data_IF_371692044272
#
_entry.id   IF_371692044272
#
_cell.length_a   1.000
_cell.length_b   1.000
_cell.length_c   1.000
_cell.angle_alpha   90.00
_cell.angle_beta   90.00
_cell.angle_gamma   90.00
#
_symmetry.space_group_name_H-M   'P 1'
#
loop_
_entity.id
_entity.type
_entity.pdbx_description
1 polymer ?
#
# COMPACT_ATOMS: atom_id res chain seq x y z
N UNK A 1 -3.76 5.90 11.95
CA UNK A 1 -4.21 5.18 10.71
C UNK A 1 -4.44 3.40 11.17
N UNK A 2 -5.66 2.70 10.84
CA UNK A 2 -5.91 1.54 10.96
C UNK A 2 -5.30 0.63 10.23
N UNK A 3 -4.78 -0.56 10.59
CA UNK A 3 -4.12 -1.66 10.33
C UNK A 3 -4.62 -3.19 10.31
N UNK A 4 -5.36 -3.43 8.90
CA UNK A 4 -6.09 -4.39 8.97
C UNK A 4 -5.36 -5.52 8.21
N UNK A 5 -5.03 -6.53 8.78
CA UNK A 5 -4.31 -7.96 7.93
C UNK A 5 -5.24 -8.84 8.17
N UNK A 6 -5.63 -9.48 7.01
CA UNK A 6 -6.29 -10.87 6.72
C UNK A 6 -5.20 -11.55 5.90
N UNK A 7 -5.24 -13.03 6.32
CA UNK A 7 -4.93 -14.06 4.91
C UNK A 7 -5.80 -14.81 4.18
N UNK A 8 -5.47 -15.51 3.03
CA UNK A 8 -6.30 -15.91 2.68
C UNK A 8 -4.89 -17.31 2.72
N UNK A 9 -5.91 -18.94 2.74
CA UNK A 9 -5.09 -20.02 2.74
C UNK A 9 -3.96 -19.99 3.55
N UNK A 10 -3.79 -19.18 4.56
CA UNK A 10 -2.57 -19.06 5.44
C UNK A 10 -3.02 -18.54 6.76
N UNK A 11 -1.74 -18.88 7.76
CA UNK A 11 -1.81 -17.93 9.39
C UNK A 11 -1.73 -16.74 9.48
N UNK A 12 -1.81 -15.62 9.91
CA UNK A 12 -1.27 -15.18 10.09
C UNK A 12 -0.10 -15.06 11.64
N UNK A 13 0.88 -14.70 11.51
CA UNK A 13 1.93 -15.50 12.44
C UNK A 13 1.98 -13.56 13.58
N UNK A 14 2.18 -13.57 14.99
CA UNK A 14 1.99 -12.08 15.46
C UNK A 14 3.91 -12.12 15.04
N UNK A 15 4.51 -12.45 14.72
CA UNK A 15 5.57 -11.86 14.04
C UNK A 15 5.94 -11.76 12.99
N UNK A 16 5.05 -12.08 11.85
CA UNK A 16 4.45 -11.53 10.63
C UNK A 16 3.55 -10.23 10.45
N UNK A 17 2.75 -10.36 11.58
CA UNK A 17 2.29 -9.07 11.78
C UNK A 17 2.70 -8.13 12.20
N UNK A 18 3.59 -8.23 13.06
CA UNK A 18 5.07 -7.41 13.28
C UNK A 18 5.56 -6.42 12.40
N UNK A 19 5.84 -7.61 11.58
CA UNK A 19 6.74 -6.93 10.21
C UNK A 19 6.02 -6.42 9.30
N UNK A 20 4.80 -6.54 9.36
CA UNK A 20 4.12 -5.94 8.47
C UNK A 20 3.51 -4.67 8.96
N UNK A 21 2.84 -4.32 10.23
CA UNK A 21 3.22 -3.59 11.20
C UNK A 21 4.01 -2.24 10.90
N UNK A 22 5.47 -3.01 10.93
CA UNK A 22 6.67 -1.86 11.37
C UNK A 22 6.86 -1.26 9.56
N UNK A 23 6.83 -1.97 8.43
CA UNK A 23 6.62 -2.03 6.93
C UNK A 23 5.89 -0.98 6.61
N UNK A 24 4.72 -0.85 6.96
CA UNK A 24 3.54 -0.09 6.85
C UNK A 24 3.54 1.48 7.61
N UNK A 25 4.18 1.36 8.67
CA UNK A 25 4.47 2.46 9.80
C UNK A 25 5.00 3.84 9.12
N UNK A 26 5.23 3.82 7.59
CA UNK A 26 5.30 5.27 7.58
C UNK A 26 4.47 6.11 6.45
N UNK A 27 3.61 5.04 6.12
CA UNK A 27 2.11 5.69 5.10
C UNK A 27 2.04 6.67 5.37
N UNK A 28 1.61 7.95 6.69
CA UNK A 28 1.37 8.40 7.21
C UNK A 28 2.46 9.63 7.17
N UNK A 29 3.35 9.62 6.87
CA UNK A 29 4.14 10.37 6.39
C UNK A 29 4.34 10.97 5.03
N UNK A 30 4.41 9.94 3.65
CA UNK A 30 3.95 10.05 2.49
C UNK A 30 2.50 10.72 2.24
N UNK A 31 1.59 10.14 3.08
CA UNK A 31 0.08 10.38 2.79
C UNK A 31 -0.52 10.74 4.30
N UNK A 32 -0.43 12.10 4.69
CA UNK A 32 -0.78 12.52 6.01
C UNK A 32 -2.75 12.13 6.62
N UNK A 33 -3.20 11.95 5.40
CA UNK A 33 -4.86 12.04 4.84
C UNK A 33 -5.07 10.32 5.20
N UNK A 34 -3.99 9.47 5.02
CA UNK A 34 -4.40 7.93 5.06
C UNK A 34 -5.12 7.09 6.13
N UNK A 35 -6.42 7.06 6.02
CA UNK A 35 -6.93 6.43 7.33
C UNK A 35 -7.04 5.19 7.56
N UNK A 36 -6.64 4.32 6.86
CA UNK A 36 -6.79 2.75 6.70
C UNK A 36 -5.91 2.09 5.54
N UNK A 37 -4.97 0.78 6.03
CA UNK A 37 -4.03 0.45 5.14
C UNK A 37 -4.96 -1.14 5.24
N UNK A 38 -4.88 -2.04 4.29
CA UNK A 38 -5.74 -3.39 4.31
C UNK A 38 -4.54 -4.04 4.10
N UNK A 39 -3.86 -4.89 4.67
CA UNK A 39 -2.61 -6.11 3.97
C UNK A 39 -3.62 -7.26 3.99
N UNK A 40 -3.23 -7.87 2.58
CA UNK A 40 -4.03 -8.97 2.32
C UNK A 40 -2.66 -10.14 1.84
N UNK A 41 -2.84 -11.29 2.55
CA UNK A 41 -1.65 -12.18 2.01
C UNK A 41 -2.47 -13.60 1.69
N UNK A 42 -1.67 -13.98 0.39
CA UNK A 42 -2.81 -15.05 -0.22
C UNK A 42 -1.57 -16.43 -0.25
N UNK A 43 -1.62 -17.66 0.05
CA UNK A 43 -0.97 -18.36 -0.54
C UNK A 43 -1.36 -19.84 -1.35
N UNK A 44 -0.80 -19.33 -2.37
CA UNK A 44 -0.83 -20.60 -3.11
C UNK A 44 -0.16 -22.14 -2.91
N UNK A 45 -1.25 -22.52 -3.01
CA UNK A 45 -1.33 -24.26 -2.63
C UNK A 45 -0.79 -24.81 -3.64
N UNK A 46 -0.49 -24.43 -5.03
CA UNK A 46 -0.31 -24.82 -6.13
C UNK A 46 1.30 -25.16 -6.43
N UNK A 47 1.79 -26.76 -6.01
CA UNK A 47 3.10 -26.62 -6.16
C UNK A 47 4.03 -26.02 -7.00
N UNK A 48 3.75 -26.17 -8.44
CA UNK A 48 4.18 -25.75 -9.41
C UNK A 48 4.33 -23.99 -9.75
N UNK A 49 3.18 -23.05 -8.57
CA UNK A 49 3.76 -22.10 -8.40
C UNK A 49 4.28 -21.36 -7.29
N UNK A 50 6.08 -22.45 -6.77
CA UNK A 50 5.85 -22.41 -5.79
C UNK A 50 7.14 -21.39 -5.29
N UNK A 51 7.71 -20.53 -6.32
CA UNK A 51 8.20 -19.12 -6.18
C UNK A 51 7.61 -17.83 -6.69
N UNK A 52 5.83 -18.28 -6.42
CA UNK A 52 5.41 -16.82 -6.23
C UNK A 52 4.11 -17.42 -5.19
N UNK A 53 4.50 -18.61 -4.44
CA UNK A 53 3.42 -18.98 -3.49
C UNK A 53 3.16 -17.86 -2.41
N UNK A 54 3.69 -17.23 -2.03
CA UNK A 54 3.51 -15.68 -1.26
C UNK A 54 2.71 -14.54 -1.77
N UNK A 55 1.74 -14.20 -2.21
CA UNK A 55 1.42 -12.61 -3.05
C UNK A 55 0.37 -12.00 -1.53
N UNK A 56 0.95 -10.41 -1.62
CA UNK A 56 0.67 -9.89 -0.63
C UNK A 56 0.02 -8.18 -1.59
N UNK A 57 -1.04 -8.08 -1.16
CA UNK A 57 -1.62 -6.64 -1.75
C UNK A 57 -1.72 -6.18 -0.18
N UNK A 58 -1.21 -4.69 -0.71
CA UNK A 58 -1.63 -3.64 0.57
C UNK A 58 -2.68 -2.21 -0.57
N UNK A 59 -3.44 -1.93 0.48
CA UNK A 59 -4.12 -1.26 -0.22
C UNK A 59 -4.25 -0.01 0.77
N UNK A 60 -4.20 1.11 0.42
CA UNK A 60 -4.13 2.70 1.29
C UNK A 60 -5.24 3.58 0.95
N UNK A 61 -6.20 3.67 2.30
CA UNK A 61 -7.44 4.55 1.72
C UNK A 61 -7.17 5.87 3.00
N UNK A 62 -7.88 6.90 2.32
CA UNK A 62 -7.86 8.10 2.74
C UNK A 62 -8.57 9.29 2.09
N UNK A 63 -8.67 10.13 2.93
CA UNK A 63 -9.69 11.67 2.10
C UNK A 63 -8.77 11.62 0.23
N UNK A 64 -7.73 10.96 -0.40
CA UNK A 64 -7.71 11.51 -1.39
C UNK A 64 -7.82 9.84 -2.15
N UNK A 65 -6.87 9.84 -3.10
CA UNK A 65 -7.03 8.42 -4.07
C UNK A 65 -6.66 7.13 -3.35
N UNK A 66 -6.99 6.18 -3.89
CA UNK A 66 -6.75 4.83 -3.11
C UNK A 66 -5.32 4.20 -3.79
N UNK A 67 -4.47 3.73 -3.38
CA UNK A 67 -3.34 3.82 -3.53
C UNK A 67 -3.22 2.17 -3.00
N UNK A 68 -2.80 1.05 -4.21
CA UNK A 68 -2.53 -0.26 -4.17
C UNK A 68 -1.04 -0.41 -5.02
N UNK A 69 -0.73 -1.40 -3.69
CA UNK A 69 0.75 -2.31 -4.08
C UNK A 69 0.26 -3.83 -4.21
N UNK A 70 1.10 -4.54 -5.19
CA UNK A 70 1.28 -5.89 -4.50
C UNK A 70 2.54 -6.21 -5.34
N UNK A 71 2.71 -7.83 -4.51
CA UNK A 71 3.84 -8.62 -5.17
C UNK A 71 3.67 -10.17 -4.59
N UNK A 72 4.63 -10.72 -5.37
CA UNK A 72 4.38 -11.96 -4.98
C UNK A 72 5.95 -12.98 -4.85
N UNK A 73 6.03 -13.52 -3.96
CA UNK A 73 7.40 -14.15 -3.88
C UNK A 73 7.40 -15.82 -3.40
N UNK A 74 8.33 -16.39 -3.17
CA UNK A 74 8.36 -17.45 -2.79
C UNK A 74 8.38 -17.32 -1.36
N UNK A 75 8.68 -16.37 -0.56
CA UNK A 75 8.98 -15.79 0.98
C UNK A 75 7.68 -14.43 1.24
N UNK A 76 7.27 -14.64 2.12
CA UNK A 76 6.58 -13.79 2.14
C UNK A 76 6.68 -12.52 3.11
N UNK A 77 8.13 -12.42 3.71
CA UNK A 77 8.76 -11.55 4.19
C UNK A 77 9.45 -10.50 2.85
N UNK A 78 9.95 -11.67 1.70
CA UNK A 78 9.80 -10.79 0.85
C UNK A 78 9.00 -10.52 -0.10
N UNK A 79 8.23 -11.01 0.08
CA UNK A 79 6.58 -10.11 -0.42
C UNK A 79 6.06 -8.74 -0.32
N UNK A 80 6.41 -8.94 1.20
CA UNK A 80 6.01 -7.50 2.08
C UNK A 80 7.09 -6.80 1.23
N UNK A 81 8.25 -6.82 1.59
CA UNK A 81 9.49 -6.09 1.49
C UNK A 81 9.09 -5.26 -0.14
N UNK A 82 8.74 -6.30 -0.93
CA UNK A 82 8.52 -5.77 -2.68
C UNK A 82 7.55 -4.60 -2.37
N UNK A 83 6.47 -4.94 -2.19
CA UNK A 83 4.75 -4.52 -2.43
C UNK A 83 5.09 -3.19 -1.17
N UNK A 84 5.57 -3.38 -0.13
CA UNK A 84 5.83 -1.93 0.67
C UNK A 84 7.08 -1.27 -0.35
N UNK A 85 7.55 -1.58 -0.93
CA UNK A 85 8.98 -0.66 -1.71
C UNK A 85 7.97 -0.06 -2.99
N UNK A 86 7.02 -0.27 -3.82
CA UNK A 86 6.24 -0.22 -4.85
C UNK A 86 5.27 0.93 -4.02
N UNK A 87 4.65 0.66 -3.10
CA UNK A 87 3.51 1.38 -2.12
C UNK A 87 4.30 2.66 -2.11
N UNK A 88 5.45 2.68 -0.96
CA UNK A 88 5.79 3.91 -1.17
C UNK A 88 6.73 5.07 -2.33
N UNK A 89 7.09 4.39 -3.20
CA UNK A 89 7.54 4.98 -4.24
C UNK A 89 6.35 5.90 -5.01
N UNK A 90 5.19 5.16 -5.19
CA UNK A 90 3.42 5.82 -5.60
C UNK A 90 3.11 6.41 -4.48
N UNK A 91 2.96 6.53 -3.18
CA UNK A 91 3.05 7.51 -2.13
C UNK A 91 3.90 8.58 -2.56
N UNK A 92 5.21 8.69 -3.34
CA UNK A 92 5.80 9.42 -3.19
C UNK A 92 5.70 10.32 -4.19
N UNK A 93 5.45 9.37 -5.31
CA UNK A 93 4.61 10.09 -6.65
C UNK A 93 3.57 11.16 -6.01
N UNK A 94 2.54 10.45 -5.02
CA UNK A 94 1.25 11.15 -4.99
C UNK A 94 1.67 12.56 -4.02
N UNK A 95 2.57 12.51 -3.25
CA UNK A 95 3.23 13.83 -2.78
C UNK A 95 3.99 14.96 -3.78
N UNK A 96 4.40 14.39 -4.47
CA UNK A 96 5.43 15.34 -5.71
C UNK A 96 3.95 16.04 -5.98
N UNK A 97 3.01 15.24 -7.02
CA UNK A 97 1.91 15.66 -7.30
C UNK A 97 1.08 17.01 -6.91
N UNK A 98 1.06 16.63 -4.98
CA UNK A 98 0.20 17.35 -4.47
C UNK A 98 1.04 18.75 -4.70
N UNK A 99 2.59 18.74 -4.23
CA UNK A 99 3.33 19.74 -4.41
C UNK A 99 3.24 20.05 -5.81
N UNK A 100 3.53 20.35 -6.80
CA UNK A 100 3.51 20.65 -7.79
C UNK A 100 2.14 21.58 -8.37
N UNK A 101 0.71 20.97 -7.96
CA UNK A 101 -0.39 21.76 -7.69
C UNK A 101 -0.27 22.64 -6.99
N UNK A 102 -0.08 22.89 -5.79
CA UNK A 102 0.00 23.91 -4.81
C UNK A 102 1.32 24.75 -5.42
N UNK A 103 2.06 24.40 -6.44
CA UNK A 103 2.87 25.86 -7.04
C UNK A 103 2.12 26.48 -7.88
N UNK A 104 0.97 25.85 -8.91
CA UNK A 104 0.26 25.86 -9.77
C UNK A 104 -0.74 26.74 -9.71
N UNK A 105 -1.30 26.63 -8.57
CA UNK A 105 -2.80 26.62 -8.53
C UNK A 105 -2.84 27.24 -7.27
N UNK A 106 -4.17 28.10 -6.81
CA UNK A 106 -4.14 28.60 -5.18
C UNK A 106 -4.72 27.12 -4.15
N UNK A 107 -3.85 27.37 -3.29
CA UNK A 107 -4.04 26.04 -2.49
C UNK A 107 -5.11 25.16 -2.06
N UNK A 108 -6.59 26.16 -2.20
CA UNK A 108 -7.65 25.37 -1.45
C UNK A 108 -8.25 24.85 -3.33
N UNK A 109 -7.94 25.21 -4.12
CA UNK A 109 -8.29 24.60 -5.64
C UNK A 109 -7.38 23.39 -5.95
N UNK A 110 -6.25 23.66 -5.29
CA UNK A 110 -5.35 22.30 -5.78
C UNK A 110 -5.95 20.51 -5.09
N UNK A 111 -5.95 21.51 -3.46
CA UNK A 111 -6.46 20.48 -2.51
C UNK A 111 -7.77 19.68 -2.81
N UNK A 112 -8.61 20.70 -3.46
CA UNK A 112 -10.43 20.24 -4.00
C UNK A 112 -9.85 19.08 -5.04
N UNK A 113 -8.75 19.61 -6.10
CA UNK A 113 -8.99 18.83 -7.30
C UNK A 113 -8.21 17.53 -6.85
N UNK A 114 -7.38 17.20 -6.15
CA UNK A 114 -6.77 15.51 -5.43
C UNK A 114 -7.82 15.40 -4.80
N UNK A 115 -8.15 15.90 -3.67
CA UNK A 115 -9.32 15.20 -3.46
C UNK A 115 -10.89 14.46 -4.23
N UNK A 116 -10.74 15.06 -5.14
CA UNK A 116 -11.36 14.65 -6.26
C UNK A 116 -11.03 13.19 -7.47
N UNK A 117 -9.29 13.43 -6.91
CA UNK A 117 -8.77 12.04 -8.00
C UNK A 117 -9.23 11.17 -7.88
N UNK A 118 -9.31 10.44 -9.19
CA UNK A 118 -9.78 9.09 -9.21
C UNK A 118 -8.12 7.83 -8.47
N UNK A 119 -9.13 7.18 -8.41
CA UNK A 119 -8.27 5.69 -7.64
C UNK A 119 -6.94 5.56 -8.52
N UNK A 120 -6.10 5.21 -7.40
CA UNK A 120 -4.37 5.24 -8.29
C UNK A 120 -3.94 3.68 -8.14
N UNK A 121 -4.27 2.87 -9.23
CA UNK A 121 -4.31 1.31 -9.64
C UNK A 121 -2.91 1.27 -10.06
N UNK A 122 -2.02 0.41 -10.11
CA UNK A 122 -0.62 0.12 -10.48
C UNK A 122 -0.24 -1.61 -10.15
N UNK A 123 -0.47 -2.42 -11.45
CA UNK A 123 -0.21 -3.52 -10.61
C UNK A 123 1.24 -4.03 -11.39
#
# INVERSE_FOLDING_TARGET
MDITVVARNAEIHPNFRAYVEEKVSKITQFYPRAQRVDVELTHERNPRQADTAERIELTVYGKGPIIRAEAQSADRYAAVDIAAGKLYERLRRLRDRVKDHRRRYPRDLAEAEILEAPVVEET
#
